data_IF_426907523685
#
_entry.id   IF_426907523685
#
_cell.length_a   1.000
_cell.length_b   1.000
_cell.length_c   1.000
_cell.angle_alpha   90.00
_cell.angle_beta   90.00
_cell.angle_gamma   90.00
#
_symmetry.space_group_name_H-M   'P 1'
#
loop_
_entity.id
_entity.type
_entity.pdbx_description
1 polymer ?
#
# COMPACT_ATOMS: atom_id res chain seq x y z
N UNK A 1 -5.20 19.88 -27.59
CA UNK A 1 -5.16 19.17 -26.31
C UNK A 1 -5.19 17.44 -26.63
N UNK A 2 -3.82 16.75 -26.25
CA UNK A 2 -3.63 15.69 -26.41
C UNK A 2 -4.83 14.36 -26.14
N UNK A 3 -4.84 13.38 -26.98
CA UNK A 3 -6.24 12.54 -26.60
C UNK A 3 -5.20 11.45 -26.73
N UNK A 4 -5.74 9.99 -25.41
CA UNK A 4 -5.19 8.73 -25.56
C UNK A 4 -6.59 8.07 -25.01
N UNK A 5 -6.35 6.71 -25.76
CA UNK A 5 -7.24 5.67 -25.14
C UNK A 5 -7.33 5.60 -23.68
N UNK A 6 -6.08 5.13 -22.85
CA UNK A 6 -5.70 4.84 -21.81
C UNK A 6 -5.34 5.20 -20.80
N UNK A 7 -5.41 5.90 -19.95
CA UNK A 7 -4.48 6.87 -18.80
C UNK A 7 -4.51 5.97 -17.63
N UNK A 8 -3.57 5.80 -17.35
CA UNK A 8 -2.74 5.15 -15.93
C UNK A 8 -2.26 6.28 -14.68
N UNK A 9 -2.95 6.38 -13.51
CA UNK A 9 -2.74 7.16 -12.66
C UNK A 9 -2.08 6.23 -11.47
N UNK A 10 -0.38 6.01 -11.47
CA UNK A 10 0.26 5.44 -10.28
C UNK A 10 0.88 4.73 -11.17
N UNK A 11 2.50 4.61 -10.29
CA UNK A 11 3.25 3.51 -10.97
C UNK A 11 3.83 2.26 -9.70
N UNK A 12 2.98 2.04 -9.34
CA UNK A 12 2.97 0.53 -8.40
C UNK A 12 2.77 -0.57 -8.62
N UNK A 13 2.79 -1.59 -8.64
CA UNK A 13 2.80 -2.52 -9.21
C UNK A 13 1.57 -3.11 -9.83
N UNK A 14 0.50 -2.51 -9.83
CA UNK A 14 -1.15 -2.45 -10.12
C UNK A 14 -1.02 -1.56 -11.75
N UNK A 15 -0.28 -0.13 -11.20
CA UNK A 15 -0.05 0.12 -12.43
C UNK A 15 0.73 0.26 -13.61
N UNK A 16 2.05 -0.31 -13.78
CA UNK A 16 2.61 -0.97 -13.64
C UNK A 16 2.73 -2.40 -14.87
N UNK A 17 1.55 -2.96 -14.46
CA UNK A 17 0.84 -4.32 -15.03
C UNK A 17 -0.28 -3.79 -15.37
N UNK A 18 -1.15 -3.18 -14.94
CA UNK A 18 -2.09 -2.55 -16.08
C UNK A 18 -1.46 -2.01 -17.48
N UNK A 19 -0.78 -1.26 -17.64
CA UNK A 19 0.25 -0.29 -18.90
C UNK A 19 0.81 -1.65 -19.20
N UNK A 20 1.11 -2.18 -19.03
CA UNK A 20 1.93 -4.08 -19.68
C UNK A 20 0.70 -4.60 -20.09
N UNK A 21 -0.45 -4.72 -19.44
CA UNK A 21 -1.63 -5.39 -20.57
C UNK A 21 -2.41 -4.20 -21.81
N UNK A 22 -2.58 -2.95 -20.93
CA UNK A 22 -3.17 -2.21 -21.76
C UNK A 22 -2.40 -2.09 -23.15
N UNK A 23 -0.83 -1.87 -23.09
CA UNK A 23 0.05 -1.41 -24.34
C UNK A 23 -0.03 -3.41 -25.05
N UNK A 24 -0.20 -4.08 -24.54
CA UNK A 24 -0.28 -5.68 -25.30
C UNK A 24 -1.43 -5.17 -26.04
N UNK A 25 -2.22 -5.06 -25.68
CA UNK A 25 -4.13 -4.23 -26.40
C UNK A 25 -4.38 -3.52 -26.79
N UNK A 26 -2.79 -3.17 -27.54
CA UNK A 26 -2.59 -2.06 -28.68
C UNK A 26 -3.52 -0.58 -27.85
N UNK A 27 -3.78 -0.42 -27.01
CA UNK A 27 -4.60 0.98 -26.48
C UNK A 27 -3.29 1.87 -26.35
N UNK A 28 -2.19 1.87 -26.18
CA UNK A 28 -1.07 2.97 -26.12
C UNK A 28 -1.11 3.72 -24.76
N UNK A 29 -1.02 3.35 -23.78
CA UNK A 29 -1.10 3.72 -22.74
C UNK A 29 -0.13 4.94 -22.57
N UNK A 30 -0.79 6.05 -21.92
CA UNK A 30 -0.46 6.79 -21.05
C UNK A 30 0.06 6.69 -19.20
N UNK A 31 1.06 6.64 -18.99
CA UNK A 31 1.51 6.43 -17.77
C UNK A 31 1.51 7.45 -16.68
N UNK A 32 1.19 8.18 -15.68
CA UNK A 32 1.75 8.97 -14.70
C UNK A 32 2.05 8.18 -12.77
N UNK A 33 3.91 8.16 -13.40
CA UNK A 33 4.35 7.62 -11.89
C UNK A 33 4.33 8.70 -10.64
N UNK A 34 3.65 9.70 -10.84
CA UNK A 34 3.22 10.32 -9.45
C UNK A 34 4.83 10.70 -8.58
N UNK A 35 4.05 11.12 -7.54
CA UNK A 35 5.71 11.48 -6.38
C UNK A 35 6.57 10.92 -6.03
N UNK A 36 6.23 9.41 -6.03
CA UNK A 36 6.98 8.65 -5.77
C UNK A 36 6.96 7.24 -6.84
N UNK A 37 7.84 7.25 -7.76
CA UNK A 37 7.84 6.34 -8.96
C UNK A 37 8.20 4.80 -8.60
N UNK A 38 7.51 4.28 -8.53
CA UNK A 38 7.23 2.45 -8.21
C UNK A 38 6.42 2.16 -6.98
N UNK A 39 5.93 3.20 -6.44
CA UNK A 39 4.88 3.57 -5.43
C UNK A 39 5.97 2.47 -3.74
N UNK A 40 5.13 2.24 -2.79
CA UNK A 40 5.61 2.01 -1.73
C UNK A 40 6.87 0.71 -1.66
N UNK A 41 7.18 -0.11 -2.56
CA UNK A 41 7.45 -0.99 -2.73
C UNK A 41 9.28 -0.46 -2.80
N UNK A 42 9.15 0.79 -3.34
CA UNK A 42 10.96 1.06 -3.30
C UNK A 42 11.37 1.76 -2.19
N UNK A 43 10.78 1.46 -1.07
CA UNK A 43 11.20 1.96 -0.14
C UNK A 43 11.48 0.16 0.81
N UNK A 44 10.97 -1.37 0.42
CA UNK A 44 11.14 -1.98 0.66
C UNK A 44 12.80 -2.72 0.30
N UNK A 45 13.71 -3.40 1.28
CA UNK A 45 14.87 -3.69 1.25
C UNK A 45 15.31 -5.09 0.31
N UNK A 46 13.92 -5.84 0.19
CA UNK A 46 14.30 -6.96 0.23
C UNK A 46 12.53 -8.10 -0.49
N UNK A 47 12.03 -8.35 -0.99
CA UNK A 47 11.18 -9.36 -1.45
C UNK A 47 11.55 -10.77 -1.81
N UNK A 48 10.98 -11.30 -0.71
CA UNK A 48 10.91 -12.59 -1.33
C UNK A 48 9.06 -13.72 -1.85
N UNK A 49 8.47 -13.16 -1.57
CA UNK A 49 7.17 -13.20 -1.63
C UNK A 49 6.26 -12.64 -2.98
N UNK A 50 7.38 -12.24 -4.10
CA UNK A 50 6.55 -11.82 -5.30
C UNK A 50 7.14 -13.64 -6.02
N UNK A 51 6.04 -14.21 -6.66
CA UNK A 51 6.80 -15.09 -7.89
C UNK A 51 7.21 -14.65 -8.78
N UNK A 52 8.94 -15.55 -8.97
CA UNK A 52 9.39 -15.32 -10.60
C UNK A 52 10.32 -14.61 -9.87
N UNK A 53 11.00 -14.20 -8.43
CA UNK A 53 12.38 -13.66 -7.88
C UNK A 53 12.58 -15.22 -7.11
N UNK A 54 13.41 -16.11 -7.46
CA UNK A 54 13.66 -17.25 -6.02
C UNK A 54 14.64 -17.21 -5.35
N UNK A 55 15.26 -16.05 -5.60
CA UNK A 55 16.71 -15.29 -4.94
C UNK A 55 16.46 -14.41 -3.82
N UNK A 56 14.90 -13.92 -4.19
CA UNK A 56 14.14 -12.53 -3.81
C UNK A 56 15.17 -11.64 -5.13
N UNK A 57 14.42 -10.19 -4.56
CA UNK A 57 14.74 -9.07 -5.21
C UNK A 57 14.50 -7.83 -3.97
N UNK A 58 15.54 -6.91 -4.74
CA UNK A 58 15.11 -5.82 -3.70
C UNK A 58 14.27 -4.43 -4.34
N UNK A 59 13.11 -4.04 -4.04
CA UNK A 59 11.91 -3.48 -4.54
C UNK A 59 11.80 -2.46 -5.35
N UNK A 60 13.07 -1.38 -5.26
CA UNK A 60 13.65 -0.80 -6.03
C UNK A 60 13.70 -1.64 -7.62
N UNK A 61 14.79 -2.83 -7.66
CA UNK A 61 14.99 -3.39 -8.87
C UNK A 61 13.55 -4.48 -8.77
N UNK A 62 13.38 -4.76 -8.48
CA UNK A 62 11.72 -4.83 -9.03
C UNK A 62 10.61 -3.97 -9.89
N UNK A 63 10.85 -3.37 -9.30
CA UNK A 63 9.82 -2.15 -9.66
C UNK A 63 10.28 -1.19 -11.05
N UNK A 64 11.94 -1.26 -11.21
CA UNK A 64 12.37 -0.58 -12.72
C UNK A 64 12.43 -1.62 -13.50
N UNK A 65 12.40 -3.39 -13.37
CA UNK A 65 11.69 -4.40 -14.10
C UNK A 65 10.67 -3.99 -14.69
N UNK A 66 9.21 -4.22 -13.81
CA UNK A 66 8.10 -3.87 -14.20
C UNK A 66 8.05 -2.12 -15.29
N UNK A 67 8.85 -1.19 -14.52
CA UNK A 67 8.99 -0.19 -15.55
C UNK A 67 9.23 -0.55 -17.10
N UNK A 68 10.58 -0.84 -16.92
CA UNK A 68 10.99 -1.69 -18.54
C UNK A 68 10.55 -2.46 -19.13
N UNK A 69 9.83 -3.36 -18.40
CA UNK A 69 8.82 -4.31 -19.17
C UNK A 69 7.29 -3.73 -20.10
N UNK A 70 6.89 -2.50 -19.21
CA UNK A 70 6.03 -1.27 -19.45
C UNK A 70 6.13 -0.64 -20.77
N UNK A 71 7.25 0.13 -20.85
CA UNK A 71 8.04 0.90 -21.90
C UNK A 71 8.59 -0.14 -22.98
N UNK A 72 9.00 -1.35 -23.06
CA UNK A 72 9.23 -2.66 -23.77
C UNK A 72 7.69 -2.60 -24.90
N UNK A 73 6.66 -2.38 -24.32
CA UNK A 73 5.50 -2.67 -25.08
C UNK A 73 5.04 -1.40 -25.49
N UNK A 74 5.47 -0.47 -25.30
CA UNK A 74 5.14 0.75 -25.66
C UNK A 74 4.24 1.59 -24.76
N UNK A 75 4.94 1.22 -23.63
CA UNK A 75 3.81 2.55 -22.49
C UNK A 75 4.34 3.72 -22.60
N UNK A 76 4.00 4.96 -22.38
CA UNK A 76 4.62 6.26 -22.44
C UNK A 76 4.49 6.75 -20.28
N UNK A 77 5.49 6.38 -20.40
CA UNK A 77 5.37 6.46 -18.81
C UNK A 77 6.16 7.53 -18.52
N UNK A 78 5.65 8.55 -17.69
CA UNK A 78 5.66 10.36 -18.00
C UNK A 78 5.68 10.46 -16.29
N UNK A 79 6.93 11.49 -16.20
CA UNK A 79 6.80 12.23 -14.26
C UNK A 79 5.64 13.27 -14.42
N UNK A 80 5.04 13.08 -13.20
CA UNK A 80 4.02 14.48 -13.17
C UNK A 80 3.06 13.79 -12.10
N UNK A 81 2.60 14.55 -12.02
CA UNK A 81 1.39 14.46 -10.66
C UNK A 81 -0.31 15.06 -11.79
N UNK A 82 -1.36 14.06 -11.53
CA UNK A 82 -2.43 14.39 -11.56
C UNK A 82 -3.05 14.77 -10.56
N UNK A 83 -3.33 16.55 -11.31
CA UNK A 83 -4.23 17.14 -9.86
C UNK A 83 -5.31 17.02 -9.97
N UNK A 84 -6.20 17.14 -11.74
CA UNK A 84 -7.63 17.03 -10.95
C UNK A 84 -8.21 16.24 -12.23
N UNK A 85 -9.51 15.58 -12.22
CA UNK A 85 -10.21 14.96 -13.37
C UNK A 85 -11.30 15.12 -13.86
N UNK A 86 -12.14 15.72 -14.65
CA UNK A 86 -13.00 16.23 -14.95
C UNK A 86 -13.84 14.96 -15.23
N UNK A 87 -14.81 14.69 -14.33
CA UNK A 87 -15.67 13.40 -14.96
C UNK A 87 -17.35 13.40 -15.22
N UNK A 88 -17.10 14.73 -15.58
CA UNK A 88 -18.42 15.33 -16.16
C UNK A 88 -19.51 14.62 -17.58
N UNK A 89 -17.74 14.58 -17.96
CA UNK A 89 -18.47 14.09 -19.84
C UNK A 89 -16.90 13.16 -20.11
N UNK A 90 -17.68 12.48 -20.81
CA UNK A 90 -16.34 11.34 -21.71
C UNK A 90 -15.72 12.43 -23.52
N UNK A 91 -14.95 12.45 -23.43
CA UNK A 91 -13.26 11.77 -22.83
C UNK A 91 -13.41 12.53 -21.78
N UNK A 92 -12.70 12.08 -20.74
CA UNK A 92 -12.51 12.81 -19.41
C UNK A 92 -10.77 14.02 -19.56
N UNK A 93 -11.56 14.69 -19.10
CA UNK A 93 -10.20 16.13 -19.06
C UNK A 93 -9.56 15.77 -17.51
N UNK A 94 -8.05 15.72 -17.71
CA UNK A 94 -7.42 15.25 -16.67
C UNK A 94 -6.34 16.46 -17.00
N UNK A 95 -5.84 16.93 -15.39
CA UNK A 95 -5.22 18.19 -15.44
C UNK A 95 -3.78 17.77 -14.88
N UNK A 96 -3.03 18.00 -15.37
CA UNK A 96 -1.64 17.57 -14.85
C UNK A 96 -1.11 18.59 -14.20
N UNK A 97 -0.10 18.22 -12.67
CA UNK A 97 0.73 19.44 -12.12
C UNK A 97 1.01 20.55 -12.98
N UNK A 98 1.85 20.55 -14.04
CA UNK A 98 2.30 21.88 -15.00
C UNK A 98 1.05 22.64 -15.68
N UNK A 99 -0.10 22.41 -15.00
CA UNK A 99 -1.43 22.99 -16.35
C UNK A 99 -1.83 22.00 -17.33
N UNK A 100 -1.08 20.94 -18.02
CA UNK A 100 -1.42 20.71 -19.13
C UNK A 100 -2.56 19.46 -18.89
N UNK A 101 -3.75 19.56 -19.82
CA UNK A 101 -4.92 18.65 -20.15
C UNK A 101 -4.55 17.96 -20.86
N UNK A 102 -5.01 16.66 -20.65
CA UNK A 102 -5.26 15.38 -21.41
C UNK A 102 -6.47 15.20 -21.80
N UNK A 103 -6.88 14.63 -22.91
CA UNK A 103 -8.46 13.85 -22.84
C UNK A 103 -8.33 12.44 -22.76
N UNK A 104 -8.80 12.33 -22.30
CA UNK A 104 -8.44 10.73 -21.71
C UNK A 104 -9.82 9.52 -22.48
N UNK A 105 -9.77 8.80 -23.02
CA UNK A 105 -11.15 7.87 -23.19
C UNK A 105 -11.36 7.24 -22.00
N UNK A 106 -10.32 6.44 -21.71
CA UNK A 106 -10.47 5.53 -19.72
C UNK A 106 -9.00 5.98 -19.23
N UNK A 107 -9.54 5.84 -17.63
CA UNK A 107 -8.60 6.34 -16.84
C UNK A 107 -8.64 4.96 -15.98
N UNK A 108 -7.31 4.35 -15.37
CA UNK A 108 -6.92 3.53 -14.17
C UNK A 108 -6.63 4.60 -13.32
N UNK A 109 -7.30 4.30 -12.04
CA UNK A 109 -6.43 4.84 -10.72
C UNK A 109 -5.92 3.78 -9.99
N UNK A 110 -4.57 3.49 -9.78
CA UNK A 110 -3.73 2.95 -9.23
C UNK A 110 -2.73 3.74 -8.18
N UNK A 111 -3.33 4.75 -7.44
CA UNK A 111 -2.57 5.71 -6.87
C UNK A 111 -2.29 5.53 -5.40
N UNK A 112 -2.44 3.24 -4.84
CA UNK A 112 -1.66 2.89 -4.10
C UNK A 112 -2.74 3.59 -2.69
N UNK A 113 -2.00 2.62 -1.17
CA UNK A 113 -2.56 3.16 -0.13
C UNK A 113 -1.41 3.86 0.80
N UNK A 114 -1.28 4.58 1.44
CA UNK A 114 -0.39 5.08 2.52
C UNK A 114 -0.16 4.48 4.15
N UNK A 115 0.63 3.99 4.48
CA UNK A 115 0.65 3.67 5.58
C UNK A 115 1.14 5.01 6.67
N UNK A 116 0.52 4.40 8.04
CA UNK A 116 0.31 5.28 8.99
C UNK A 116 1.15 5.04 9.40
N UNK A 117 1.95 6.76 10.39
CA UNK A 117 2.92 6.44 11.04
C UNK A 117 2.79 7.38 12.33
N UNK A 118 3.41 6.79 13.54
CA UNK A 118 2.93 7.28 14.86
C UNK A 118 3.64 9.34 14.63
N UNK A 119 3.91 9.35 13.66
CA UNK A 119 4.99 10.98 13.47
C UNK A 119 6.16 11.26 13.97
N UNK A 120 7.10 10.23 14.79
CA UNK A 120 7.93 10.26 15.27
C UNK A 120 9.46 10.21 14.33
N UNK A 121 10.47 11.23 14.94
CA UNK A 121 11.45 11.53 13.66
C UNK A 121 12.46 10.10 13.96
N UNK A 122 12.57 9.31 14.92
CA UNK A 122 12.92 7.82 14.45
C UNK A 122 12.07 6.56 13.93
N UNK A 123 11.03 6.62 13.83
CA UNK A 123 10.42 5.58 12.72
C UNK A 123 11.19 6.09 11.16
N UNK A 124 11.22 7.16 10.59
CA UNK A 124 11.75 7.70 10.13
C UNK A 124 12.95 7.56 9.06
N UNK A 125 14.05 7.34 10.43
CA UNK A 125 15.21 7.19 10.29
C UNK A 125 15.36 5.64 10.25
N UNK A 126 14.36 4.88 11.03
CA UNK A 126 14.30 3.03 11.30
C UNK A 126 13.73 2.22 9.84
N UNK A 127 13.09 3.61 9.08
CA UNK A 127 11.80 2.65 8.14
C UNK A 127 12.83 1.87 6.71
N UNK A 128 12.87 0.65 7.31
CA UNK A 128 13.09 -0.30 6.06
C UNK A 128 14.59 -1.09 6.98
N UNK A 129 14.50 -0.21 8.44
CA UNK A 129 15.95 -1.14 8.88
C UNK A 129 15.11 -1.09 10.49
N UNK A 130 14.02 -1.96 10.40
CA UNK A 130 13.11 -2.54 11.41
C UNK A 130 12.25 -2.07 11.93
N UNK A 131 12.12 -0.49 11.45
CA UNK A 131 10.63 -0.38 11.55
C UNK A 131 10.03 -0.84 9.84
N UNK A 132 8.58 -1.51 9.98
CA UNK A 132 7.65 -1.98 9.01
C UNK A 132 5.93 -1.67 9.45
N UNK A 133 5.30 -1.50 8.48
CA UNK A 133 3.84 -1.35 8.26
C UNK A 133 3.35 -2.63 7.74
N UNK A 134 4.16 -3.60 7.07
CA UNK A 134 3.67 -4.75 7.16
C UNK A 134 4.61 -5.98 8.06
N UNK A 135 4.04 -6.72 8.82
CA UNK A 135 3.88 -8.02 9.59
C UNK A 135 4.11 -9.70 8.25
N UNK A 136 3.27 -8.55 7.02
CA UNK A 136 2.85 -10.45 6.12
C UNK A 136 4.60 -10.01 4.95
N UNK A 137 5.08 -9.22 5.23
CA UNK A 137 6.36 -8.22 3.87
C UNK A 137 7.39 -8.72 5.11
N UNK A 138 7.64 -8.38 5.71
CA UNK A 138 8.62 -8.45 6.44
C UNK A 138 9.01 -9.20 8.32
N UNK A 139 7.88 -9.55 8.18
CA UNK A 139 8.25 -10.71 9.49
C UNK A 139 9.00 -12.11 9.83
N UNK A 140 9.55 -12.66 8.40
CA UNK A 140 10.23 -13.70 8.06
C UNK A 140 11.59 -13.23 8.71
N UNK A 141 12.10 -11.93 8.22
CA UNK A 141 13.23 -11.65 8.86
C UNK A 141 13.53 -11.59 10.39
N UNK A 142 12.54 -11.57 11.15
CA UNK A 142 12.89 -11.23 12.37
C UNK A 142 12.54 -12.74 13.24
N UNK A 143 12.72 -13.57 12.17
CA UNK A 143 12.28 -14.90 13.19
C UNK A 143 12.97 -15.50 14.49
N UNK A 144 12.62 -15.65 15.45
CA UNK A 144 13.19 -16.40 16.61
C UNK A 144 13.77 -14.88 17.21
N UNK A 145 13.63 -13.33 17.00
CA UNK A 145 13.45 -12.39 17.62
C UNK A 145 13.01 -11.58 18.22
N UNK A 146 12.96 -10.56 18.79
CA UNK A 146 11.39 -10.21 19.95
C UNK A 146 11.07 -8.57 19.19
N UNK A 147 10.00 -8.53 18.68
CA UNK A 147 9.21 -7.39 18.15
C UNK A 147 8.26 -6.90 19.04
N UNK A 148 8.09 -5.67 18.23
CA UNK A 148 6.69 -4.82 18.75
C UNK A 148 5.61 -4.55 17.76
N UNK A 149 4.16 -4.86 17.82
CA UNK A 149 3.36 -3.91 17.42
C UNK A 149 2.78 -3.12 17.59
N UNK A 150 2.03 -1.74 17.10
CA UNK A 150 1.51 -0.94 17.73
C UNK A 150 0.21 -0.94 16.97
N UNK A 151 -0.76 -1.29 17.67
CA UNK A 151 -1.89 -0.88 17.65
C UNK A 151 -3.00 -1.67 18.23
N UNK A 152 -4.08 -1.42 18.00
CA UNK A 152 -5.96 -1.86 19.09
C UNK A 152 -6.85 -2.52 18.28
N UNK A 153 -6.79 -2.49 16.94
CA UNK A 153 -7.73 -3.13 16.19
C UNK A 153 -7.62 -4.24 15.27
N UNK A 154 -8.49 -4.89 14.60
CA UNK A 154 -8.04 -6.69 14.20
C UNK A 154 -6.73 -6.46 13.66
N UNK A 155 -6.70 -5.51 13.04
CA UNK A 155 -5.42 -5.68 11.77
C UNK A 155 -3.85 -5.98 12.71
N UNK A 156 -3.98 -5.05 13.80
CA UNK A 156 -2.80 -5.89 14.80
C UNK A 156 -3.19 -6.50 15.57
N UNK A 157 -4.18 -7.37 15.98
CA UNK A 157 -4.20 -8.48 16.49
C UNK A 157 -3.55 -9.39 15.45
N UNK A 158 -3.96 -9.62 14.13
CA UNK A 158 -4.11 -10.82 13.04
C UNK A 158 -2.18 -10.44 13.09
N UNK A 159 -1.91 -9.35 12.26
CA UNK A 159 -0.19 -9.21 12.59
C UNK A 159 0.69 -9.51 13.92
N UNK A 160 0.23 -9.11 14.83
CA UNK A 160 0.67 -9.89 16.14
C UNK A 160 0.37 -11.18 16.35
N UNK A 161 -0.17 -12.05 15.50
CA UNK A 161 -0.46 -13.16 15.89
C UNK A 161 0.41 -13.95 14.78
N UNK A 162 0.31 -12.97 13.90
CA UNK A 162 1.17 -13.57 12.49
C UNK A 162 2.80 -13.76 13.00
N UNK A 163 3.22 -12.73 13.50
CA UNK A 163 4.16 -12.77 14.02
C UNK A 163 4.92 -13.89 15.35
N UNK A 164 4.08 -13.82 16.41
CA UNK A 164 3.94 -14.81 17.00
C UNK A 164 4.48 -16.31 16.66
N UNK A 165 3.81 -16.47 15.58
CA UNK A 165 4.23 -17.75 14.60
C UNK A 165 5.63 -17.55 14.41
N UNK A 166 6.61 -16.83 14.24
CA UNK A 166 7.76 -16.71 13.77
C UNK A 166 8.77 -16.32 14.81
N UNK A 167 8.24 -14.78 15.39
CA UNK A 167 9.22 -14.26 16.54
C UNK A 167 9.25 -15.09 17.63
N UNK A 168 10.49 -15.46 18.73
CA UNK A 168 10.80 -15.58 20.33
C UNK A 168 8.82 -14.74 20.98
N UNK A 169 9.52 -13.28 21.31
CA UNK A 169 8.13 -12.54 22.14
C UNK A 169 7.51 -11.57 20.98
N UNK A 170 6.32 -10.79 21.09
CA UNK A 170 5.72 -9.80 20.47
C UNK A 170 5.13 -9.24 21.81
N UNK A 171 5.20 -7.69 21.56
CA UNK A 171 5.18 -6.60 22.30
C UNK A 171 4.16 -6.27 21.30
N UNK A 172 2.52 -6.42 21.76
CA UNK A 172 1.54 -5.56 21.27
C UNK A 172 1.11 -4.30 22.10
N UNK A 173 1.56 -3.09 21.67
CA UNK A 173 1.44 -1.31 22.13
C UNK A 173 0.12 -1.40 21.95
N UNK A 174 -0.61 -0.93 22.97
CA UNK A 174 -2.17 -0.73 22.71
C UNK A 174 -2.05 0.67 24.11
N UNK A 175 -2.69 2.05 23.14
CA UNK A 175 -2.49 3.23 23.94
C UNK A 175 -3.89 3.55 24.54
N UNK A 176 -5.37 2.45 24.50
CA UNK A 176 -6.37 2.18 25.35
C UNK A 176 -6.13 1.01 25.96
N UNK A 177 -6.83 1.07 27.26
CA UNK A 177 -6.88 0.19 28.36
C UNK A 177 -7.61 -1.13 27.64
N UNK A 178 -7.62 -1.37 26.49
CA UNK A 178 -8.59 -2.15 25.80
C UNK A 178 -8.17 -2.36 24.35
N UNK A 179 -8.41 -3.18 23.96
CA UNK A 179 -8.66 -3.99 22.18
C UNK A 179 -9.44 -3.25 21.77
N UNK A 180 -9.70 -2.87 20.56
CA UNK A 180 -10.97 -2.43 19.50
C UNK A 180 -11.12 -3.33 18.69
N UNK A 181 -10.35 -4.86 18.71
CA UNK A 181 -10.34 -5.56 17.84
C UNK A 181 -11.79 -6.33 18.02
N UNK A 182 -12.23 -7.26 17.22
CA UNK A 182 -13.57 -8.32 17.63
C UNK A 182 -12.96 -9.40 18.61
N UNK A 183 -14.17 -9.97 19.55
CA UNK A 183 -13.64 -10.28 20.55
C UNK A 183 -13.01 -11.80 19.83
N UNK A 184 -13.31 -12.23 19.12
CA UNK A 184 -12.79 -13.19 18.67
C UNK A 184 -11.01 -13.26 18.13
N UNK A 185 -10.59 -12.33 17.43
CA UNK A 185 -8.86 -11.54 17.72
C UNK A 185 -8.53 -11.28 18.96
N UNK A 186 -9.50 -10.74 20.03
CA UNK A 186 -8.70 -10.52 21.67
C UNK A 186 -8.93 -11.71 21.68
N UNK A 187 -9.63 -12.62 22.02
CA UNK A 187 -9.29 -14.11 22.65
C UNK A 187 -7.78 -14.69 21.69
N UNK A 188 -7.75 -14.60 20.33
CA UNK A 188 -6.36 -15.14 20.02
C UNK A 188 -5.58 -14.56 20.21
N UNK A 189 -5.43 -13.36 20.33
CA UNK A 189 -4.10 -12.75 21.49
C UNK A 189 -3.87 -13.14 22.86
N UNK A 190 -4.62 -13.51 23.34
CA UNK A 190 -4.55 -13.60 24.78
C UNK A 190 -4.17 -14.83 25.27
N UNK A 191 -5.03 -15.72 23.76
CA UNK A 191 -4.28 -17.62 24.00
C UNK A 191 -2.79 -17.61 23.68
N UNK A 192 -2.53 -16.98 22.86
CA UNK A 192 -1.03 -16.63 22.32
C UNK A 192 -0.22 -16.22 23.59
N UNK A 193 0.77 -17.33 23.59
CA UNK A 193 1.28 -17.69 24.97
C UNK A 193 2.79 -16.31 24.64
N UNK A 194 3.76 -15.91 23.77
CA UNK A 194 4.33 -15.38 23.35
C UNK A 194 3.60 -13.94 22.74
N UNK A 195 2.71 -13.96 22.65
CA UNK A 195 2.38 -12.16 23.10
C UNK A 195 2.00 -11.72 24.13
N UNK A 196 2.73 -10.46 24.24
CA UNK A 196 2.53 -9.14 25.52
C UNK A 196 1.81 -8.08 25.41
N UNK A 197 0.63 -8.36 25.95
CA UNK A 197 -0.24 -7.05 25.12
C UNK A 197 0.49 -5.52 26.53
N UNK A 198 0.72 -4.96 26.08
CA UNK A 198 1.34 -3.47 26.92
C UNK A 198 -0.06 -2.52 26.41
N UNK A 199 -1.35 -2.71 27.42
CA UNK A 199 -2.29 -1.65 27.35
C UNK A 199 -1.66 -0.40 28.17
N UNK A 200 -1.90 1.24 27.57
CA UNK A 200 -2.30 2.54 28.38
C UNK A 200 -0.57 2.50 27.74
N UNK A 201 -0.28 2.46 26.69
CA UNK A 201 1.25 2.89 26.25
C UNK A 201 1.35 3.18 25.08
N UNK A 202 2.19 4.24 24.98
CA UNK A 202 2.59 5.11 24.27
C UNK A 202 3.75 4.63 23.54
N UNK A 203 4.57 4.56 22.35
CA UNK A 203 5.50 4.41 21.71
C UNK A 203 6.94 6.39 21.53
N UNK A 204 7.23 6.56 22.61
CA UNK A 204 8.10 7.67 22.87
C UNK A 204 9.18 7.84 21.74
N UNK A 205 10.22 6.76 21.49
CA UNK A 205 10.71 6.78 20.49
C UNK A 205 11.62 4.91 19.85
N UNK A 206 11.84 4.85 18.84
CA UNK A 206 12.58 4.13 18.31
C UNK A 206 13.54 3.96 18.46
N UNK A 207 14.58 3.07 19.03
CA UNK A 207 15.18 2.96 19.44
C UNK A 207 16.27 1.96 18.44
N UNK A 208 17.61 2.37 17.92
CA UNK A 208 18.41 1.79 17.04
C UNK A 208 19.79 2.58 16.88
N UNK A 209 20.53 2.05 15.83
CA UNK A 209 21.86 2.07 15.61
C UNK A 209 22.12 1.98 13.90
N UNK A 210 23.77 1.96 13.52
CA UNK A 210 23.62 1.88 12.00
C UNK A 210 23.03 0.75 11.39
N UNK A 211 23.08 -0.72 12.47
CA UNK A 211 22.32 -1.64 11.68
C UNK A 211 20.75 -1.80 11.47
N UNK A 212 20.21 -0.70 12.34
CA UNK A 212 18.91 -0.29 12.34
C UNK A 212 18.28 -0.66 13.88
N UNK A 213 17.04 -1.09 14.00
CA UNK A 213 16.43 -1.00 15.26
C UNK A 213 16.64 -1.78 16.12
N UNK A 214 17.09 -1.87 17.65
CA UNK A 214 17.48 -2.26 19.23
C UNK A 214 16.75 -2.33 20.09
N UNK A 215 15.77 -1.61 19.58
CA UNK A 215 14.82 -1.54 21.09
C UNK A 215 13.63 -0.22 21.01
N UNK A 216 12.17 0.13 21.51
CA UNK A 216 12.03 1.17 21.72
C UNK A 216 11.49 1.55 23.43
N UNK A 217 11.60 2.62 23.23
CA UNK A 217 11.26 3.59 24.41
C UNK A 217 9.82 3.98 24.55
N UNK A 218 8.96 3.29 25.72
CA UNK A 218 7.71 3.35 25.91
C UNK A 218 7.65 4.42 27.12
N UNK A 219 6.19 4.87 26.77
CA UNK A 219 5.77 5.83 27.81
C UNK A 219 4.35 4.87 28.27
N UNK A 220 4.45 5.07 29.66
CA UNK A 220 2.65 4.81 30.16
C UNK A 220 2.31 5.86 30.40
N UNK A 221 0.79 5.94 30.53
CA UNK A 221 -0.05 7.45 30.53
C UNK A 221 -0.11 8.27 32.09
N UNK A 222 0.76 7.23 32.86
CA UNK A 222 1.57 7.70 34.22
C UNK A 222 2.37 8.39 34.08
N UNK A 223 2.88 8.19 33.23
CA UNK A 223 4.42 9.28 32.67
C UNK A 223 5.53 8.63 32.98
N UNK A 224 5.37 7.29 33.30
CA UNK A 224 6.62 6.41 33.44
C UNK A 224 7.33 6.15 32.03
N UNK A 225 8.25 6.09 31.90
CA UNK A 225 9.26 5.64 30.72
C UNK A 225 10.19 4.61 30.85
N UNK A 226 10.15 3.61 29.85
CA UNK A 226 11.06 2.23 30.18
C UNK A 226 11.39 1.88 28.52
N UNK A 227 12.28 1.07 28.81
CA UNK A 227 12.86 0.47 27.40
C UNK A 227 12.48 -0.71 27.19
N UNK A 228 12.37 -1.48 26.07
CA UNK A 228 12.62 -2.68 25.85
C UNK A 228 13.36 -3.20 24.42
N UNK A 229 14.36 -3.99 24.69
CA UNK A 229 15.00 -4.33 23.62
C UNK A 229 14.46 -5.26 23.30
N UNK A 230 13.90 -5.02 21.11
CA UNK A 230 13.82 -5.64 20.56
C UNK A 230 14.09 -5.19 18.77
N UNK A 231 14.54 -6.29 17.66
CA UNK A 231 14.76 -6.16 16.68
C UNK A 231 13.61 -5.60 15.25
N UNK A 232 12.51 -5.75 15.49
CA UNK A 232 11.15 -4.91 14.94
C UNK A 232 10.27 -4.37 15.13
N UNK A 233 9.85 -3.51 14.75
CA UNK A 233 9.01 -2.52 15.02
C UNK A 233 7.76 -1.99 14.17
N UNK A 234 6.46 -2.88 14.25
CA UNK A 234 5.13 -3.04 13.07
C UNK A 234 4.69 -2.02 13.47
N UNK A 235 4.27 -1.35 12.56
CA UNK A 235 2.81 -0.39 12.71
C UNK A 235 1.46 -1.04 12.03
N UNK A 236 0.90 -1.22 13.33
CA UNK A 236 -0.29 -1.55 12.63
C UNK A 236 -1.79 -0.87 12.86
N UNK A 237 -1.58 0.45 12.76
CA UNK A 237 -2.05 1.69 12.76
C UNK A 237 -3.22 1.99 11.78
N UNK A 238 -3.26 1.08 10.27
CA UNK A 238 -3.97 1.34 9.28
C UNK A 238 -3.26 2.09 8.22
N UNK A 239 -4.09 1.94 7.05
CA UNK A 239 -3.81 2.80 6.00
C UNK A 239 -4.70 3.88 5.57
N UNK A 240 -4.16 4.75 5.09
CA UNK A 240 -4.85 5.80 4.15
C UNK A 240 -4.88 5.48 2.44
N UNK A 241 -5.46 5.18 2.03
CA UNK A 241 -6.22 5.09 0.66
C UNK A 241 -5.57 6.83 0.31
N UNK A 242 -5.11 6.33 -1.03
CA UNK A 242 -4.83 8.12 -2.18
C UNK A 242 -6.17 8.05 -2.78
N UNK A 243 -6.88 8.28 -2.10
CA UNK A 243 -7.94 9.03 -3.16
C UNK A 243 -8.86 10.45 -3.33
N UNK A 244 -7.45 11.38 -2.66
CA UNK A 244 -8.06 12.72 -2.81
C UNK A 244 -8.60 13.19 -4.03
N UNK A 245 -7.73 12.25 -5.31
CA UNK A 245 -8.00 13.21 -6.45
C UNK A 245 -9.23 12.88 -7.16
N UNK A 246 -10.39 11.46 -6.52
CA UNK A 246 -11.46 10.98 -6.92
C UNK A 246 -12.38 11.05 -5.72
N UNK A 247 -11.88 11.79 -4.77
CA UNK A 247 -12.87 12.59 -3.80
C UNK A 247 -13.85 13.45 -4.44
N UNK A 248 -15.40 12.94 -3.85
CA UNK A 248 -16.73 13.56 -4.64
C UNK A 248 -16.98 13.22 -6.11
N UNK A 249 -16.17 12.19 -6.37
CA UNK A 249 -16.22 11.98 -8.17
C UNK A 249 -16.44 10.65 -8.14
N UNK A 250 -16.03 9.84 -7.09
CA UNK A 250 -16.46 8.38 -7.24
C UNK A 250 -17.18 8.21 -5.92
N UNK A 251 -17.52 6.81 -5.73
CA UNK A 251 -17.81 6.11 -4.93
C UNK A 251 -16.66 5.71 -3.86
N UNK A 252 -16.64 6.22 -2.11
CA UNK A 252 -15.87 5.79 -1.59
C UNK A 252 -16.75 4.71 -0.41
N UNK A 253 -15.81 3.83 0.04
CA UNK A 253 -16.50 3.58 1.42
C UNK A 253 -16.02 4.29 2.50
N UNK A 254 -16.33 3.65 3.71
CA UNK A 254 -16.52 4.52 5.32
C UNK A 254 -14.93 4.75 5.79
N UNK A 255 -13.95 4.11 4.75
CA UNK A 255 -12.21 4.20 4.85
C UNK A 255 -11.84 4.84 4.32
N UNK A 256 -12.59 5.47 3.03
CA UNK A 256 -12.20 6.38 1.77
C UNK A 256 -11.40 5.32 0.85
N UNK A 257 -11.36 4.21 0.99
CA UNK A 257 -11.26 3.52 -0.33
C UNK A 257 -12.31 3.26 -1.47
N UNK A 258 -11.73 3.04 -2.77
CA UNK A 258 -12.74 3.60 -4.00
C UNK A 258 -13.38 2.12 -4.07
N UNK A 259 -14.67 2.36 -4.15
CA UNK A 259 -15.90 1.36 -4.09
C UNK A 259 -15.48 0.74 -5.58
N UNK A 260 -15.71 -0.83 -5.74
CA UNK A 260 -15.45 -1.26 -7.35
C UNK A 260 -16.89 -2.70 -7.20
N UNK A 261 -17.19 -2.79 -7.99
CA UNK A 261 -17.77 -3.67 -8.43
C UNK A 261 -17.44 -5.09 -8.46
N UNK A 262 -18.22 -6.07 -7.59
CA UNK A 262 -17.19 -7.33 -7.01
C UNK A 262 -16.54 -8.20 -8.27
N UNK A 263 -15.42 -8.48 -8.46
CA UNK A 263 -14.90 -9.02 -8.87
C UNK A 263 -14.46 -8.34 -10.46
N UNK A 264 -14.32 -7.08 -10.74
CA UNK A 264 -13.99 -6.24 -11.44
C UNK A 264 -13.43 -4.98 -10.74
N UNK A 265 -13.18 -4.44 -11.37
CA UNK A 265 -12.12 -3.22 -11.62
C UNK A 265 -12.97 -2.33 -11.31
N UNK A 266 -14.37 -1.87 -11.93
CA UNK A 266 -14.84 -0.91 -12.69
C UNK A 266 -15.62 -0.29 -11.19
N UNK A 267 -15.76 1.39 -11.44
CA UNK A 267 -15.94 2.23 -10.46
C UNK A 267 -17.70 2.41 -10.59
N UNK A 268 -17.96 3.62 -9.63
CA UNK A 268 -18.99 4.25 -9.88
C UNK A 268 -19.48 5.16 -11.01
N UNK A 269 -17.95 5.35 -11.63
CA UNK A 269 -18.11 6.05 -12.92
C UNK A 269 -17.49 5.45 -13.92
N UNK A 270 -18.15 5.02 -15.42
CA UNK A 270 -18.39 4.27 -16.24
C UNK A 270 -17.19 4.76 -17.00
N UNK A 271 -16.00 3.96 -17.30
CA UNK A 271 -14.85 4.40 -17.85
C UNK A 271 -13.35 4.48 -16.98
N UNK A 272 -13.69 4.88 -15.82
CA UNK A 272 -12.84 4.66 -14.79
C UNK A 272 -12.62 3.53 -14.11
N UNK A 273 -11.92 3.17 -13.70
CA UNK A 273 -11.42 1.66 -12.87
C UNK A 273 -10.46 1.92 -11.80
N UNK A 274 -10.45 1.15 -11.26
CA UNK A 274 -9.43 1.09 -9.92
C UNK A 274 -8.92 -0.21 -9.37
N UNK A 275 -7.48 -0.23 -9.22
CA UNK A 275 -6.48 -1.31 -9.09
C UNK A 275 -5.44 -0.64 -7.98
N UNK A 276 -5.37 -2.11 -7.01
CA UNK A 276 -3.59 -2.11 -6.19
C UNK A 276 -4.63 -1.60 -4.91
N UNK A 277 -3.81 -0.96 -3.97
CA UNK A 277 -4.58 -0.88 -2.84
C UNK A 277 -5.41 0.38 -2.37
N UNK A 278 -5.51 1.34 -3.48
CA UNK A 278 -6.66 2.52 -3.84
C UNK A 278 -8.18 1.81 -3.59
N UNK A 279 -8.28 0.67 -3.48
CA UNK A 279 -9.62 -0.27 -3.92
C UNK A 279 -9.21 -1.53 -2.77
N UNK A 280 -8.50 -1.94 -2.16
CA UNK A 280 -8.60 -3.17 -1.56
C UNK A 280 -7.80 -2.87 0.21
N UNK A 281 -8.93 -2.60 1.06
CA UNK A 281 -8.36 -2.34 2.18
C UNK A 281 -7.68 -3.29 2.68
N UNK A 282 -8.08 -5.03 2.68
CA UNK A 282 -7.22 -6.35 3.07
C UNK A 282 -6.27 -6.82 2.44
N UNK A 283 -5.50 -7.08 1.47
CA UNK A 283 -4.42 -7.67 1.33
C UNK A 283 -3.07 -6.94 1.02
N UNK A 284 -3.34 -5.53 0.24
CA UNK A 284 -2.50 -4.55 0.60
C UNK A 284 -0.47 -5.85 0.13
N UNK A 285 -0.85 -6.68 -0.85
CA UNK A 285 0.40 -7.54 -1.44
C UNK A 285 0.22 -6.99 -2.96
N UNK A 286 1.47 -6.99 -3.52
CA UNK A 286 2.12 -6.47 -5.00
C UNK A 286 1.46 -7.19 -5.46
N UNK A 287 1.16 -8.79 -5.29
CA UNK A 287 0.80 -9.55 -6.50
C UNK A 287 -0.29 -9.65 -6.63
N UNK A 288 -0.98 -9.26 -5.69
CA UNK A 288 -2.87 -8.77 -5.75
C UNK A 288 -2.98 -7.73 -6.42
N UNK A 289 -1.85 -6.78 -5.99
CA UNK A 289 -2.50 -4.87 -6.67
C UNK A 289 -1.82 -5.58 -7.92
N UNK A 290 -0.97 -6.31 -9.05
CA UNK A 290 -0.66 -6.67 -10.21
C UNK A 290 -1.81 -7.27 -10.62
N UNK A 291 -2.30 -8.56 -9.87
CA UNK A 291 -3.69 -9.27 -10.64
C UNK A 291 -4.41 -8.31 -10.51
N UNK A 292 -4.97 -6.77 -10.09
CA UNK A 292 -6.12 -6.24 -10.19
C UNK A 292 -5.69 -5.44 -11.19
N UNK A 293 -4.27 -4.87 -11.40
CA UNK A 293 -4.32 -3.79 -12.50
C UNK A 293 -4.41 -4.62 -14.35
N UNK A 294 -4.23 -5.90 -14.12
CA UNK A 294 -4.24 -6.64 -14.71
C UNK A 294 -5.66 -6.72 -15.30
N UNK A 295 -6.74 -6.55 -14.33
CA UNK A 295 -8.36 -6.83 -14.60
C UNK A 295 -8.55 -5.46 -15.03
N UNK A 296 -7.99 -4.09 -14.36
CA UNK A 296 -8.60 -3.10 -15.11
C UNK A 296 -7.78 -2.60 -16.35
N UNK A 297 -6.83 -3.40 -16.62
CA UNK A 297 -6.72 -2.89 -18.35
C UNK A 297 -7.57 -3.80 -19.19
N UNK A 298 -7.85 -5.08 -18.58
CA UNK A 298 -8.71 -6.05 -19.31
C UNK A 298 -10.22 -5.38 -19.81
N UNK A 299 -10.26 -4.62 -18.45
CA UNK A 299 -11.58 -4.11 -18.10
C UNK A 299 -11.78 -2.51 -18.97
N UNK A 300 -10.89 -2.47 -19.07
CA UNK A 300 -10.67 -0.51 -19.69
C UNK A 300 -11.03 -1.00 -21.68
N UNK A 301 -9.97 -2.38 -22.18
CA UNK A 301 -9.97 -2.87 -23.40
C UNK A 301 -11.62 -3.05 -23.66
N UNK A 302 -12.38 -4.11 -23.08
CA UNK A 302 -13.39 -4.18 -23.36
C UNK A 302 -14.61 -3.16 -23.12
N UNK A 303 -14.62 -2.07 -22.21
CA UNK A 303 -15.40 -1.17 -21.99
C UNK A 303 -14.96 -0.32 -23.75
N UNK A 304 -13.26 0.16 -24.39
CA UNK A 304 -13.51 0.97 -25.61
C UNK A 304 -14.16 0.17 -26.67
N UNK A 305 -14.02 -1.44 -26.57
CA UNK A 305 -14.35 -2.07 -27.81
C UNK A 305 -16.30 -1.95 -27.89
N UNK A 306 -16.59 -2.20 -26.63
CA UNK A 306 -18.29 -1.61 -26.84
C UNK A 306 -18.95 -0.42 -26.92
N UNK A 307 -17.88 0.58 -26.76
CA UNK A 307 -17.85 2.40 -27.37
C UNK A 307 -17.21 2.92 -28.48
N UNK A 308 -16.74 1.54 -29.38
CA UNK A 308 -16.49 2.41 -30.64
C UNK A 308 -17.62 2.73 -31.91
#
# INVERSE_FOLDING_TARGET
MESVKCLIIGSGPAGFTAAIYAARASLAPVLYEGIEPGGQLTTTTEIENFPGYPEGITGKAMMDDLRRQAVRFGTDVRTGIIGNIDTSKRPFVVTVDNGNQIEAQTVIIATGASAKYLGLPSEQKFKGMGVSACATCDGFFYRKQDVAVVGGGDTACEEATYLASLCRQVYLIVRKPFLRASKAMQERVFNTPNIKVLFEHNTAEVLGDEDGVTGVRLRKNDGEEYEIPLSGFFLAIGHHPNTELVAGKLALDEQGYIVTVAGTSKTSCEGIFAAGDVCDPHYRQAIVAAGSGCIAALDAERFLQAHK
#
